data_IF_326521013574
#
_entry.id   IF_326521013574
#
_cell.length_a   1.000
_cell.length_b   1.000
_cell.length_c   1.000
_cell.angle_alpha   90.00
_cell.angle_beta   90.00
_cell.angle_gamma   90.00
#
_symmetry.space_group_name_H-M   'P 1'
#
loop_
_entity.id
_entity.type
_entity.pdbx_description
1 polymer ?
#
# COMPACT_ATOMS: atom_id res chain seq x y z
N UNK A 1 43.67 19.59 37.55
CA UNK A 1 42.41 19.94 37.29
C UNK A 1 42.68 19.92 35.59
N UNK A 2 42.60 18.37 34.86
CA UNK A 2 43.40 18.06 33.86
C UNK A 2 41.81 18.65 32.76
N UNK A 3 41.38 19.87 31.87
CA UNK A 3 40.99 20.09 31.16
C UNK A 3 40.51 19.24 29.60
N UNK A 4 39.38 18.39 29.98
CA UNK A 4 38.97 17.70 28.97
C UNK A 4 38.93 18.91 27.75
N UNK A 5 39.55 18.23 26.23
CA UNK A 5 39.42 19.06 24.77
C UNK A 5 38.05 18.89 24.93
N UNK A 6 37.74 19.89 24.39
CA UNK A 6 36.46 20.27 23.41
C UNK A 6 35.97 19.34 22.21
N UNK A 7 35.08 18.64 22.26
CA UNK A 7 34.57 17.61 20.72
C UNK A 7 34.70 18.10 19.82
N UNK A 8 35.87 17.34 19.27
CA UNK A 8 35.92 17.59 17.13
C UNK A 8 34.56 18.17 16.72
N UNK A 9 34.57 19.17 15.86
CA UNK A 9 33.44 19.91 15.18
C UNK A 9 32.92 18.50 14.30
N UNK A 10 31.56 18.09 14.00
CA UNK A 10 31.06 17.10 13.51
C UNK A 10 31.60 17.79 12.10
N UNK A 11 32.06 16.53 11.23
CA UNK A 11 32.48 16.90 9.71
C UNK A 11 31.02 17.17 9.28
N UNK A 12 31.08 18.05 7.75
CA UNK A 12 29.80 18.31 6.98
C UNK A 12 29.80 17.10 6.49
N UNK A 13 28.54 16.79 6.41
CA UNK A 13 28.29 15.65 5.66
C UNK A 13 27.86 16.30 4.47
N UNK A 14 28.00 15.53 3.52
CA UNK A 14 28.00 15.40 2.35
C UNK A 14 26.64 15.85 1.40
N UNK A 15 26.24 17.14 1.16
CA UNK A 15 24.33 17.76 0.94
C UNK A 15 23.94 16.67 -0.05
N UNK A 16 25.10 16.22 -0.81
CA UNK A 16 24.59 15.07 -2.10
C UNK A 16 23.50 13.71 -1.53
N UNK A 17 24.31 13.45 -0.21
CA UNK A 17 23.44 12.12 0.43
C UNK A 17 21.61 12.20 0.60
N UNK A 18 21.28 13.22 1.03
CA UNK A 18 20.16 13.64 1.31
C UNK A 18 19.11 13.71 0.00
N UNK A 19 19.76 13.75 -1.06
CA UNK A 19 19.45 14.11 -2.14
C UNK A 19 18.37 12.36 -2.82
N UNK A 20 19.31 11.63 -2.98
CA UNK A 20 19.22 10.26 -2.72
C UNK A 20 17.66 9.11 -2.61
N UNK A 21 17.30 9.85 -1.03
CA UNK A 21 15.89 9.08 -0.70
C UNK A 21 15.16 9.63 -1.72
N UNK A 22 14.90 11.16 -1.67
CA UNK A 22 13.64 12.13 -2.35
C UNK A 22 13.50 11.72 -3.59
N UNK A 23 14.88 11.50 -4.43
CA UNK A 23 14.79 11.10 -5.98
C UNK A 23 14.04 9.61 -5.99
N UNK A 24 14.12 9.07 -5.01
CA UNK A 24 12.96 7.39 -5.06
C UNK A 24 11.96 7.59 -4.99
N UNK A 25 11.56 8.45 -3.98
CA UNK A 25 10.15 8.84 -3.77
C UNK A 25 9.40 9.93 -4.83
N UNK A 26 10.47 11.11 -5.40
CA UNK A 26 9.60 11.69 -6.86
C UNK A 26 9.68 10.29 -7.65
N UNK A 27 10.81 9.28 -8.02
CA UNK A 27 10.63 8.21 -9.03
C UNK A 27 8.80 7.78 -8.52
N UNK A 28 8.90 7.02 -7.54
CA UNK A 28 7.32 6.93 -7.19
C UNK A 28 6.38 7.26 -7.26
N UNK A 29 6.34 8.72 -7.09
CA UNK A 29 5.53 9.67 -7.29
C UNK A 29 5.09 10.31 -8.56
N UNK A 30 6.19 10.14 -9.57
CA UNK A 30 6.26 9.87 -11.08
C UNK A 30 4.79 8.76 -11.39
N UNK A 31 5.82 7.58 -10.84
CA UNK A 31 4.96 6.26 -11.74
C UNK A 31 3.85 6.15 -11.25
N UNK A 32 3.24 6.57 -10.17
CA UNK A 32 1.86 6.73 -9.64
C UNK A 32 1.36 7.95 -10.72
N UNK A 33 1.76 8.73 -10.86
CA UNK A 33 1.24 9.53 -11.99
C UNK A 33 1.08 9.22 -12.98
N UNK A 34 2.26 8.32 -13.71
CA UNK A 34 2.21 8.14 -15.04
C UNK A 34 0.70 6.82 -15.01
N UNK A 35 0.78 6.30 -14.12
CA UNK A 35 -0.55 5.31 -13.77
C UNK A 35 -1.53 5.79 -14.03
N UNK A 36 -2.05 6.86 -13.38
CA UNK A 36 -3.06 7.88 -13.70
C UNK A 36 -3.52 7.98 -15.32
N UNK A 37 -2.32 8.42 -15.56
CA UNK A 37 -2.20 9.32 -17.64
C UNK A 37 -2.62 7.46 -18.18
N UNK A 38 -2.17 6.69 -18.14
CA UNK A 38 -2.37 5.30 -18.49
C UNK A 38 -3.72 4.54 -18.42
N UNK A 39 -4.37 4.84 -17.38
CA UNK A 39 -5.64 4.52 -17.44
C UNK A 39 -6.30 5.53 -18.28
N UNK A 40 -6.39 6.73 -17.85
CA UNK A 40 -7.24 7.63 -18.63
C UNK A 40 -7.13 7.30 -20.28
N UNK A 41 -6.15 6.57 -20.48
CA UNK A 41 -5.93 6.34 -21.81
C UNK A 41 -6.01 4.80 -21.91
N UNK A 42 -6.67 4.06 -21.77
CA UNK A 42 -6.80 2.62 -21.37
C UNK A 42 -6.29 2.19 -21.07
N UNK A 43 -5.16 2.29 -20.82
CA UNK A 43 -3.85 1.27 -20.76
C UNK A 43 -3.40 0.53 -18.95
N UNK A 44 -4.25 -0.32 -19.15
CA UNK A 44 -4.77 -1.04 -17.56
C UNK A 44 -3.74 -1.52 -17.38
N UNK A 45 -3.08 -2.53 -18.07
CA UNK A 45 -1.51 -3.14 -17.84
C UNK A 45 -0.36 -2.29 -17.02
N UNK A 46 -0.43 -1.25 -17.85
CA UNK A 46 0.83 -0.42 -18.01
C UNK A 46 0.48 0.39 -16.82
N UNK A 47 -0.60 0.92 -16.30
CA UNK A 47 -1.46 1.55 -15.55
C UNK A 47 -0.74 0.80 -13.89
N UNK A 48 -1.15 -0.72 -14.01
CA UNK A 48 -0.87 -1.72 -13.14
C UNK A 48 0.59 -1.90 -12.60
N UNK A 49 1.11 -1.68 -13.68
CA UNK A 49 2.75 -2.17 -13.31
C UNK A 49 2.87 -0.87 -12.86
N UNK A 50 2.48 0.05 -13.31
CA UNK A 50 3.49 1.57 -12.71
C UNK A 50 2.93 2.09 -11.01
N UNK A 51 1.81 0.93 -10.44
CA UNK A 51 1.96 0.73 -9.59
C UNK A 51 2.09 0.15 -8.28
N UNK A 52 2.87 -0.78 -9.45
CA UNK A 52 3.66 -2.07 -8.44
C UNK A 52 5.03 -1.09 -8.28
N UNK A 53 5.34 -0.43 -9.95
CA UNK A 53 6.90 0.21 -9.82
C UNK A 53 6.67 1.58 -8.15
N UNK A 54 5.79 2.37 -8.59
CA UNK A 54 6.02 3.01 -7.22
C UNK A 54 6.28 2.01 -6.02
N UNK A 55 5.53 1.40 -5.63
CA UNK A 55 5.61 0.47 -4.27
C UNK A 55 7.02 -0.04 -4.13
N UNK A 56 7.84 -0.63 -5.17
CA UNK A 56 9.21 -1.08 -5.22
C UNK A 56 9.83 0.37 -4.60
N UNK A 57 9.94 1.05 -5.42
CA UNK A 57 10.30 2.76 -5.30
C UNK A 57 10.32 3.16 -3.83
N UNK A 58 8.73 2.95 -3.06
CA UNK A 58 9.01 3.20 -1.72
C UNK A 58 9.27 2.48 -0.81
N UNK A 59 9.33 1.23 -0.96
CA UNK A 59 10.24 0.34 -0.33
C UNK A 59 11.97 0.61 -0.08
N UNK A 60 12.33 1.17 -1.46
CA UNK A 60 13.89 1.52 -1.54
C UNK A 60 14.17 2.50 -0.77
N UNK A 61 13.10 3.95 -1.20
CA UNK A 61 13.98 5.06 -0.01
C UNK A 61 14.12 4.70 1.39
N UNK A 62 13.17 4.29 1.67
CA UNK A 62 12.53 3.98 3.18
C UNK A 62 13.85 3.41 3.67
N UNK A 63 14.54 2.40 2.63
CA UNK A 63 15.48 1.41 2.86
C UNK A 63 16.75 2.28 2.96
N UNK A 64 16.97 3.17 1.99
CA UNK A 64 18.16 4.13 1.94
C UNK A 64 18.31 5.34 2.77
N UNK A 65 17.09 5.49 3.00
CA UNK A 65 17.16 7.07 4.67
C UNK A 65 17.76 6.08 5.26
N UNK A 66 16.88 4.93 5.54
CA UNK A 66 17.71 4.45 6.99
C UNK A 66 19.25 4.16 6.87
N UNK A 67 19.89 3.50 5.98
CA UNK A 67 20.64 3.06 5.73
C UNK A 67 22.07 4.03 5.69
N UNK A 68 21.48 4.99 5.08
CA UNK A 68 22.54 6.09 5.20
C UNK A 68 22.28 7.37 6.47
N UNK A 69 21.26 7.02 7.08
CA UNK A 69 21.14 8.06 8.50
C UNK A 69 20.90 9.30 7.79
N UNK A 70 19.87 9.57 6.75
CA UNK A 70 19.39 10.27 6.46
C UNK A 70 18.03 10.82 6.30
N UNK A 71 17.48 10.45 7.26
CA UNK A 71 16.03 10.79 7.71
C UNK A 71 16.23 12.43 8.55
N UNK A 72 15.25 12.89 7.02
CA UNK A 72 14.52 14.28 7.84
C UNK A 72 12.97 14.33 8.11
N UNK A 73 13.04 15.84 8.65
CA UNK A 73 11.36 15.46 8.71
C UNK A 73 10.15 15.92 7.01
N UNK A 74 11.76 16.63 6.63
CA UNK A 74 10.82 16.96 5.34
C UNK A 74 10.53 15.90 4.23
N UNK A 75 11.81 14.74 4.57
CA UNK A 75 11.51 13.65 4.19
C UNK A 75 10.08 12.38 3.99
N UNK A 76 10.12 13.13 5.72
CA UNK A 76 8.81 11.87 5.90
C UNK A 76 7.39 12.65 5.64
N UNK A 77 7.36 13.89 5.20
CA UNK A 77 6.31 14.65 4.89
C UNK A 77 6.00 14.77 3.46
N UNK A 78 7.04 14.54 2.58
CA UNK A 78 7.07 14.43 1.44
C UNK A 78 6.72 12.96 0.87
N UNK A 79 7.44 12.10 1.35
CA UNK A 79 7.06 10.66 1.57
C UNK A 79 5.91 10.22 1.71
N UNK A 80 5.06 10.49 2.41
CA UNK A 80 3.76 10.76 2.63
C UNK A 80 2.19 11.26 1.44
N UNK A 81 3.19 12.11 1.21
CA UNK A 81 2.19 12.94 0.22
C UNK A 81 2.29 12.39 -1.39
N UNK A 82 4.21 11.55 -1.76
CA UNK A 82 4.04 10.56 -2.93
C UNK A 82 3.21 9.38 -2.75
N UNK A 83 3.24 8.88 -1.24
CA UNK A 83 2.54 7.77 -1.13
C UNK A 83 0.63 7.75 -1.19
N UNK A 84 0.22 9.11 -0.99
CA UNK A 84 -1.18 9.63 -1.43
C UNK A 84 -1.38 9.12 -2.61
N UNK A 85 -0.34 10.09 -3.81
CA UNK A 85 -0.55 9.82 -5.16
C UNK A 85 -0.45 8.50 -5.69
N UNK A 86 0.15 7.64 -5.19
CA UNK A 86 0.89 6.37 -5.96
C UNK A 86 -0.24 5.05 -5.18
N UNK A 87 -0.55 5.42 -4.07
CA UNK A 87 -1.60 4.31 -3.27
C UNK A 87 -2.84 4.93 -2.68
N UNK A 88 -2.70 6.20 -3.22
CA UNK A 88 -4.71 6.59 -2.93
C UNK A 88 -5.36 6.98 -4.45
N UNK A 89 -4.56 7.99 -5.10
CA UNK A 89 -5.22 8.87 -6.67
C UNK A 89 -4.99 7.68 -7.77
N UNK A 90 -3.81 7.43 -7.62
CA UNK A 90 -3.39 6.01 -8.78
C UNK A 90 -4.33 4.92 -8.71
N UNK A 91 -4.34 4.18 -7.37
CA UNK A 91 -5.39 3.00 -7.68
C UNK A 91 -6.91 3.28 -8.12
N UNK A 92 -7.11 4.27 -7.79
CA UNK A 92 -8.70 4.89 -7.27
C UNK A 92 -9.14 5.31 -8.86
N UNK A 93 -8.31 6.08 -9.77
CA UNK A 93 -8.25 6.28 -11.17
C UNK A 93 -8.33 5.52 -11.87
N UNK A 94 -6.92 4.27 -11.63
CA UNK A 94 -7.07 3.14 -12.67
C UNK A 94 -8.55 2.04 -12.12
N UNK A 95 -9.31 2.17 -11.47
CA UNK A 95 -10.47 1.64 -11.25
C UNK A 95 -11.26 2.36 -11.36
N UNK A 96 -11.75 3.45 -11.59
CA UNK A 96 -12.59 4.23 -11.70
C UNK A 96 -12.26 4.24 -13.69
N UNK A 97 -11.64 4.52 -14.19
CA UNK A 97 -11.41 4.80 -15.96
C UNK A 97 -12.09 3.26 -16.37
N UNK A 98 -11.40 2.54 -15.42
CA UNK A 98 -11.27 0.54 -16.32
C UNK A 98 -12.61 0.26 -15.88
N UNK A 99 -13.88 0.73 -14.49
CA UNK A 99 -14.73 0.13 -14.67
C UNK A 99 -16.03 0.75 -13.91
N UNK A 100 -15.91 2.02 -12.98
CA UNK A 100 -16.58 3.10 -12.04
C UNK A 100 -17.36 3.38 -12.97
N UNK A 101 -16.44 4.46 -14.18
CA UNK A 101 -17.07 5.19 -14.94
C UNK A 101 -18.42 4.48 -15.84
N UNK A 102 -18.23 3.79 -15.77
CA UNK A 102 -19.38 2.76 -16.82
C UNK A 102 -20.70 3.02 -15.57
N UNK A 103 -20.43 3.09 -14.70
CA UNK A 103 -22.20 3.23 -14.27
C UNK A 103 -22.54 4.35 -14.28
N UNK A 104 -22.40 5.22 -15.38
CA UNK A 104 -22.93 6.46 -15.67
C UNK A 104 -23.93 5.75 -16.94
N UNK A 105 -23.79 4.63 -16.71
CA UNK A 105 -24.36 3.71 -18.49
C UNK A 105 -25.94 3.59 -17.76
N UNK A 106 -26.16 3.21 -16.64
CA UNK A 106 -27.12 2.43 -15.61
C UNK A 106 -28.13 3.86 -14.98
N UNK A 107 -27.86 5.32 -15.31
CA UNK A 107 -28.17 6.12 -15.04
C UNK A 107 -27.73 6.96 -14.44
N UNK A 108 -28.06 8.09 -14.05
CA UNK A 108 -27.24 9.57 -13.74
C UNK A 108 -27.02 9.38 -12.49
N UNK A 109 -27.72 8.61 -11.35
CA UNK A 109 -27.21 8.68 -9.81
C UNK A 109 -26.30 7.07 -9.49
N UNK A 110 -26.00 6.07 -10.30
CA UNK A 110 -25.34 5.36 -10.18
C UNK A 110 -23.62 5.72 -11.06
N UNK A 111 -23.61 6.55 -12.00
CA UNK A 111 -22.77 7.74 -12.61
C UNK A 111 -21.97 8.11 -11.72
N UNK A 112 -23.30 8.55 -9.99
CA UNK A 112 -22.33 9.41 -9.12
C UNK A 112 -21.86 9.00 -8.41
N UNK A 113 -22.04 7.85 -7.95
CA UNK A 113 -22.15 6.81 -7.25
C UNK A 113 -20.25 6.16 -7.76
N UNK A 114 -20.10 6.25 -9.19
CA UNK A 114 -18.73 5.41 -9.57
C UNK A 114 -18.06 6.57 -8.88
N UNK A 115 -17.90 8.11 -9.25
CA UNK A 115 -17.08 8.59 -9.23
C UNK A 115 -16.54 9.21 -7.04
N UNK A 116 -17.92 8.98 -6.53
CA UNK A 116 -17.75 8.96 -5.16
C UNK A 116 -17.15 7.93 -4.44
N UNK A 117 -17.22 6.87 -5.02
CA UNK A 117 -16.50 5.76 -4.72
C UNK A 117 -14.78 5.83 -4.61
N UNK A 118 -14.70 6.27 -5.73
CA UNK A 118 -13.11 6.26 -6.27
C UNK A 118 -12.52 7.74 -5.28
N UNK A 119 -13.30 8.85 -5.00
CA UNK A 119 -12.95 9.50 -4.36
C UNK A 119 -12.65 8.77 -2.84
N UNK A 120 -14.07 8.08 -2.11
CA UNK A 120 -13.82 7.71 -0.92
C UNK A 120 -12.40 6.65 -0.51
N UNK A 121 -12.15 6.09 -1.93
CA UNK A 121 -10.67 5.48 -1.94
C UNK A 121 -9.78 6.00 -1.53
N UNK A 122 -9.29 7.14 -2.00
CA UNK A 122 -8.93 8.13 -1.83
C UNK A 122 -8.51 9.08 -0.82
N UNK A 123 -9.77 9.24 -0.01
CA UNK A 123 -9.66 9.84 1.05
C UNK A 123 -8.99 8.87 2.21
N UNK A 124 -10.10 8.15 2.39
CA UNK A 124 -9.51 6.46 3.18
C UNK A 124 -7.81 6.36 2.90
N UNK A 125 -7.78 6.48 2.36
CA UNK A 125 -5.74 6.35 2.05
C UNK A 125 -5.43 7.48 2.65
N UNK A 126 -6.21 8.71 2.01
CA UNK A 126 -5.49 9.99 3.33
C UNK A 126 -5.38 9.96 4.56
N UNK A 127 -6.76 9.86 4.90
CA UNK A 127 -7.02 9.51 6.39
C UNK A 127 -6.01 8.47 7.23
N UNK A 128 -6.13 7.60 6.06
CA UNK A 128 -4.72 6.02 6.81
C UNK A 128 -3.68 6.86 6.97
N UNK A 129 -2.55 7.88 6.30
CA UNK A 129 -1.45 8.24 6.22
C UNK A 129 -1.67 9.33 7.70
N UNK A 130 -2.58 9.90 7.34
CA UNK A 130 -2.70 11.35 8.50
C UNK A 130 -2.58 10.86 9.57
N UNK A 131 -3.77 9.68 9.74
CA UNK A 131 -3.55 8.83 11.21
C UNK A 131 -1.96 7.86 11.52
N UNK A 132 -1.10 7.24 10.40
CA UNK A 132 0.26 7.11 10.79
C UNK A 132 1.10 7.80 11.02
N UNK A 133 0.44 8.91 10.52
CA UNK A 133 1.79 10.00 10.93
C UNK A 133 1.50 10.92 12.39
N UNK A 134 0.25 11.12 12.83
CA UNK A 134 -0.11 11.41 13.51
C UNK A 134 0.26 10.62 15.14
N UNK A 135 0.21 8.70 14.85
CA UNK A 135 0.70 7.98 15.97
C UNK A 135 2.17 7.55 15.55
N UNK A 136 2.96 7.98 15.29
CA UNK A 136 4.48 8.03 14.47
C UNK A 136 4.89 8.01 16.29
N UNK A 137 5.54 7.12 17.22
CA UNK A 137 5.93 6.73 18.37
C UNK A 137 5.38 6.35 19.51
N UNK A 138 4.00 5.92 19.32
CA UNK A 138 2.92 5.90 20.22
C UNK A 138 2.48 4.54 19.86
N UNK A 139 2.34 3.46 19.41
CA UNK A 139 2.25 1.91 18.85
C UNK A 139 3.00 0.91 19.17
N UNK A 140 2.99 0.17 19.66
CA UNK A 140 3.76 -1.01 19.46
C UNK A 140 3.66 -1.90 17.90
N UNK A 141 5.03 -1.73 17.62
CA UNK A 141 5.48 -2.29 16.15
C UNK A 141 4.98 -3.33 15.83
N UNK A 142 4.38 -3.83 16.81
CA UNK A 142 3.67 -5.80 15.92
C UNK A 142 2.35 -5.67 15.24
N UNK A 143 1.53 -4.80 15.60
CA UNK A 143 0.29 -4.93 14.41
C UNK A 143 0.32 -3.44 13.80
N UNK A 144 0.21 -3.37 12.51
CA UNK A 144 -0.67 -2.72 11.69
C UNK A 144 -2.15 -2.45 12.25
N UNK A 145 -3.14 -1.11 12.30
CA UNK A 145 -4.03 -0.99 12.74
C UNK A 145 -4.30 -0.26 11.13
N UNK A 146 -5.29 -1.36 10.66
CA UNK A 146 -5.98 -1.57 8.98
C UNK A 146 -5.27 -1.54 8.44
N UNK A 147 -5.44 -1.58 6.99
CA UNK A 147 -5.26 -2.50 5.83
C UNK A 147 -3.92 -1.33 5.17
N UNK A 148 -2.58 -1.62 5.28
CA UNK A 148 -1.33 -0.97 4.22
C UNK A 148 -2.16 -0.17 3.13
N UNK A 149 -1.53 1.23 2.75
CA UNK A 149 -1.90 1.68 1.90
C UNK A 149 -1.56 1.05 0.51
N UNK A 150 -0.37 0.49 0.70
CA UNK A 150 -0.14 -0.44 -0.70
C UNK A 150 -0.07 -1.51 -0.96
N UNK A 151 -0.66 -2.47 0.17
CA UNK A 151 -1.67 -3.59 0.12
C UNK A 151 -3.25 -3.27 -0.27
N UNK A 152 -3.75 -1.88 -0.28
CA UNK A 152 -4.95 -2.08 -0.75
C UNK A 152 -4.75 -1.72 -2.18
N UNK A 153 -3.61 -0.53 -2.18
CA UNK A 153 -3.48 -0.69 -3.89
C UNK A 153 -3.37 -1.78 -4.76
N UNK A 154 -2.27 -2.56 -4.11
CA UNK A 154 -1.63 -4.04 -4.82
C UNK A 154 -3.10 -4.89 -5.10
N UNK A 155 -4.15 -5.05 -4.08
CA UNK A 155 -5.55 -5.86 -4.05
C UNK A 155 -6.37 -4.89 -5.19
N UNK A 156 -6.40 -3.58 -5.55
CA UNK A 156 -7.29 -3.00 -6.44
C UNK A 156 -6.65 -3.19 -7.80
N UNK A 157 -5.31 -2.66 -7.75
CA UNK A 157 -4.30 -2.56 -9.10
C UNK A 157 -4.46 -4.15 -10.12
N UNK A 158 -4.32 -5.36 -9.02
CA UNK A 158 -3.67 -6.68 -9.31
C UNK A 158 -5.27 -7.21 -9.72
N UNK A 159 -6.11 -6.93 -9.10
CA UNK A 159 -7.80 -7.45 -9.39
C UNK A 159 -8.30 -6.43 -11.14
N UNK A 160 -8.14 -5.57 -11.10
CA UNK A 160 -7.82 -4.99 -13.08
C UNK A 160 -7.20 -5.87 -13.73
N UNK A 161 -5.92 -5.79 -13.21
CA UNK A 161 -4.99 -6.40 -14.00
C UNK A 161 -5.39 -7.96 -14.69
N UNK A 162 -5.74 -8.86 -13.59
CA UNK A 162 -6.07 -10.02 -13.60
C UNK A 162 -7.60 -10.00 -14.65
N UNK A 163 -8.24 -9.11 -14.38
CA UNK A 163 -9.50 -9.02 -14.90
C UNK A 163 -9.14 -8.62 -16.48
N UNK A 164 -7.98 -7.82 -16.87
CA UNK A 164 -8.12 -7.76 -18.34
C UNK A 164 -7.05 -8.63 -18.61
N UNK A 165 -6.36 -9.08 -18.29
CA UNK A 165 -5.24 -10.14 -18.79
C UNK A 165 -6.20 -11.57 -19.44
N UNK A 166 -7.52 -11.77 -18.71
CA UNK A 166 -8.44 -12.52 -18.91
C UNK A 166 -9.79 -12.07 -19.92
N UNK A 167 -9.31 -10.64 -20.00
CA UNK A 167 -10.17 -10.16 -21.51
C UNK A 167 -11.79 -9.79 -20.56
N UNK A 168 -11.75 -9.86 -19.58
CA UNK A 168 -12.92 -9.45 -18.76
C UNK A 168 -13.12 -7.93 -18.92
N UNK A 169 -14.35 -7.56 -19.84
CA UNK A 169 -14.41 -6.49 -19.37
C UNK A 169 -15.09 -5.16 -17.91
N UNK A 170 -14.43 -4.09 -17.56
CA UNK A 170 -14.86 -3.39 -16.29
C UNK A 170 -16.10 -3.66 -16.27
N UNK A 171 -17.14 -3.21 -17.82
CA UNK A 171 -18.33 -2.66 -17.55
C UNK A 171 -19.07 -3.84 -17.46
N UNK A 172 -18.65 -4.50 -17.50
CA UNK A 172 -19.14 -5.89 -17.40
C UNK A 172 -19.80 -6.49 -15.26
N UNK A 173 -17.79 -5.63 -14.94
CA UNK A 173 -17.76 -6.23 -14.04
C UNK A 173 -17.83 -5.12 -12.34
N UNK A 174 -18.48 -3.87 -12.99
CA UNK A 174 -18.71 -2.69 -12.56
C UNK A 174 -19.31 -2.53 -11.07
N UNK A 175 -20.08 -3.49 -10.73
CA UNK A 175 -20.20 -3.42 -9.79
C UNK A 175 -19.87 -4.80 -8.68
N UNK A 176 -19.08 -5.34 -8.92
CA UNK A 176 -17.92 -6.16 -8.67
C UNK A 176 -16.63 -5.16 -8.18
N UNK A 177 -16.28 -4.59 -8.93
CA UNK A 177 -15.22 -3.80 -9.05
C UNK A 177 -15.50 -2.49 -7.83
N UNK A 178 -16.98 -1.70 -7.85
CA UNK A 178 -17.44 -1.11 -6.69
C UNK A 178 -17.81 -1.78 -5.25
N UNK A 179 -17.97 -3.07 -5.39
CA UNK A 179 -17.76 -3.85 -3.99
C UNK A 179 -16.47 -3.88 -3.72
N UNK A 180 -15.38 -4.19 -4.37
CA UNK A 180 -13.70 -4.32 -4.22
C UNK A 180 -13.00 -2.96 -3.93
N UNK A 181 -13.56 -1.83 -4.39
CA UNK A 181 -13.29 -0.38 -4.14
C UNK A 181 -14.09 -0.23 -2.45
N UNK A 182 -14.88 -0.51 -2.54
CA UNK A 182 -15.45 0.04 -1.48
C UNK A 182 -15.02 -0.70 0.36
N UNK A 183 -15.01 -2.09 -0.15
CA UNK A 183 -14.07 -3.22 0.46
C UNK A 183 -12.78 -2.57 0.99
N UNK A 184 -11.84 -2.05 0.26
CA UNK A 184 -10.20 -2.01 0.37
C UNK A 184 -10.64 -0.80 1.28
N UNK A 185 -11.17 0.78 0.74
CA UNK A 185 -11.38 1.78 1.26
C UNK A 185 -12.01 1.69 2.88
N UNK A 186 -13.04 0.85 3.34
CA UNK A 186 -13.39 0.46 4.55
C UNK A 186 -12.03 -0.34 5.50
N UNK A 187 -11.44 -1.31 4.71
CA UNK A 187 -10.10 -2.20 5.27
C UNK A 187 -9.58 -1.26 5.59
N UNK A 188 -8.90 0.06 5.02
CA UNK A 188 -7.78 1.00 5.41
C UNK A 188 -7.98 1.81 6.34
N UNK A 189 -9.58 2.44 6.76
CA UNK A 189 -10.08 3.10 8.12
C UNK A 189 -10.19 2.23 8.82
N UNK A 190 -10.04 0.55 8.79
CA UNK A 190 -10.71 0.03 9.80
C UNK A 190 -9.73 -0.09 11.29
N UNK A 191 -10.40 -0.82 12.49
CA UNK A 191 -9.61 -1.32 13.44
C UNK A 191 -8.87 -2.56 13.36
N UNK A 192 -9.31 -3.23 12.72
CA UNK A 192 -8.70 -4.64 12.26
C UNK A 192 -6.75 -4.58 11.98
N UNK A 193 -6.71 -5.65 13.44
CA UNK A 193 -5.58 -6.02 12.97
C UNK A 193 -4.86 -6.47 12.03
N UNK A 194 -3.43 -6.47 11.47
CA UNK A 194 -2.95 -6.99 10.57
C UNK A 194 -1.57 -7.87 10.85
N UNK A 195 -1.19 -8.54 10.94
CA UNK A 195 0.29 -8.63 11.00
C UNK A 195 1.61 -8.15 10.10
N UNK A 196 2.56 -7.53 11.15
CA UNK A 196 3.65 -6.83 10.63
C UNK A 196 4.94 -7.60 10.64
N UNK A 197 4.87 -7.74 9.20
CA UNK A 197 6.15 -8.84 8.92
C UNK A 197 7.51 -7.65 9.74
N UNK A 198 7.65 -6.36 10.18
CA UNK A 198 8.55 -5.75 10.81
C UNK A 198 8.62 -5.96 11.99
N UNK A 199 7.91 -7.07 13.15
CA UNK A 199 7.79 -6.77 14.28
C UNK A 199 8.30 -8.28 14.96
N UNK A 200 8.83 -8.69 13.84
CA UNK A 200 9.67 -10.35 14.32
C UNK A 200 10.75 -9.39 14.75
N UNK A 201 10.84 -9.35 15.89
CA UNK A 201 12.42 -8.83 16.29
C UNK A 201 13.42 -10.15 16.40
N UNK A 202 14.64 -9.90 17.03
CA UNK A 202 15.89 -10.98 16.69
C UNK A 202 15.59 -11.98 17.71
N UNK A 203 14.76 -12.79 17.59
CA UNK A 203 14.84 -13.92 18.24
C UNK A 203 15.36 -15.23 17.49
N UNK A 204 15.98 -15.12 16.91
CA UNK A 204 16.07 -16.34 15.93
C UNK A 204 17.20 -15.70 14.91
N UNK A 205 18.47 -15.81 14.80
CA UNK A 205 19.36 -15.27 13.41
C UNK A 205 19.22 -16.45 12.33
N UNK A 206 18.56 -17.55 12.68
CA UNK A 206 17.79 -18.34 11.66
C UNK A 206 16.49 -17.92 11.04
N UNK A 207 16.92 -17.72 9.76
CA UNK A 207 15.75 -17.68 8.89
C UNK A 207 15.21 -19.14 8.40
N UNK A 208 13.86 -19.51 8.55
CA UNK A 208 13.73 -21.00 8.57
C UNK A 208 13.46 -21.05 6.87
N UNK A 209 14.72 -22.50 6.97
CA UNK A 209 14.43 -22.38 5.32
C UNK A 209 13.58 -22.47 4.37
N UNK A 210 12.80 -23.28 5.15
CA UNK A 210 11.12 -23.14 4.86
C UNK A 210 10.54 -21.53 4.07
N UNK A 211 10.71 -20.65 4.92
CA UNK A 211 10.37 -19.61 4.19
C UNK A 211 11.37 -18.80 3.19
N UNK A 212 13.06 -19.19 3.15
CA UNK A 212 13.31 -19.52 2.25
C UNK A 212 12.73 -19.57 0.58
N UNK A 213 12.53 -20.85 0.67
CA UNK A 213 11.64 -21.76 -0.64
C UNK A 213 10.28 -21.21 -0.84
N UNK A 214 9.31 -20.71 0.11
CA UNK A 214 8.32 -20.03 -0.17
C UNK A 214 8.29 -18.61 -1.04
N UNK A 215 9.69 -18.05 -0.07
CA UNK A 215 9.66 -16.83 -1.05
C UNK A 215 10.15 -17.14 -2.68
N UNK A 216 10.84 -17.88 -3.15
CA UNK A 216 11.29 -18.26 -4.06
C UNK A 216 10.02 -19.10 -4.87
N UNK A 217 9.27 -19.58 -3.92
CA UNK A 217 8.44 -20.46 -5.19
C UNK A 217 7.23 -19.26 -5.42
N UNK A 218 6.77 -18.27 -4.17
CA UNK A 218 6.22 -16.98 -5.00
C UNK A 218 6.46 -16.27 -6.05
N UNK A 219 7.88 -15.98 -6.04
CA UNK A 219 8.75 -14.85 -7.36
C UNK A 219 9.26 -15.90 -8.32
N UNK A 220 8.81 -17.33 -8.23
CA UNK A 220 8.56 -17.82 -9.08
C UNK A 220 7.16 -18.14 -10.19
N UNK A 221 6.29 -18.00 -8.93
CA UNK A 221 4.96 -18.13 -9.38
C UNK A 221 4.62 -16.35 -10.06
N UNK A 222 4.95 -15.77 -9.67
CA UNK A 222 4.89 -14.14 -9.72
C UNK A 222 5.45 -14.10 -11.36
N UNK A 223 6.80 -14.92 -11.70
CA UNK A 223 7.43 -14.73 -12.81
C UNK A 223 6.61 -15.43 -14.20
N UNK A 224 5.78 -16.46 -13.71
CA UNK A 224 4.44 -16.95 -14.55
C UNK A 224 3.39 -16.09 -14.76
N UNK A 225 2.66 -15.96 -13.82
CA UNK A 225 1.46 -14.80 -14.19
C UNK A 225 1.54 -14.10 -12.63
N UNK A 226 2.09 -12.88 -13.50
CA UNK A 226 2.09 -12.03 -12.29
C UNK A 226 1.09 -11.54 -11.68
N UNK A 227 -0.31 -11.24 -12.71
CA UNK A 227 -1.62 -10.67 -12.10
C UNK A 227 -2.17 -11.19 -11.03
N UNK A 228 -2.32 -12.71 -11.46
CA UNK A 228 -3.70 -13.68 -10.74
C UNK A 228 -2.35 -14.15 -9.24
N UNK A 229 -1.47 -13.90 -9.43
CA UNK A 229 -0.59 -14.37 -8.36
C UNK A 229 -0.48 -13.03 -7.20
N UNK A 230 0.10 -11.74 -8.08
CA UNK A 230 -0.35 -10.79 -6.88
C UNK A 230 -1.89 -10.10 -6.33
N UNK A 231 -3.11 -10.99 -7.50
CA UNK A 231 -4.21 -10.74 -6.65
C UNK A 231 -4.78 -11.58 -5.46
N UNK A 232 -3.91 -13.09 -5.57
CA UNK A 232 -4.00 -14.01 -4.69
C UNK A 232 -3.34 -13.43 -3.44
N UNK A 233 -2.28 -13.59 -3.51
CA UNK A 233 -1.47 -12.68 -2.48
C UNK A 233 -1.87 -11.54 -1.83
N UNK A 234 -2.36 -10.54 -2.29
CA UNK A 234 -2.98 -9.20 -1.45
C UNK A 234 -4.58 -9.79 -1.30
N UNK A 235 -5.46 -10.41 -1.87
CA UNK A 235 -6.53 -11.05 -1.22
C UNK A 235 -6.40 -11.77 0.13
N UNK A 236 -5.73 -12.52 -0.17
CA UNK A 236 -5.50 -13.35 1.36
C UNK A 236 -4.72 -12.44 2.28
N UNK A 237 -3.95 -11.10 1.97
CA UNK A 237 -3.30 -10.38 3.38
C UNK A 237 -4.63 -9.86 3.44
N UNK A 238 -5.29 -9.15 2.32
CA UNK A 238 -6.56 -8.29 3.41
C UNK A 238 -7.58 -9.30 4.32
N UNK A 239 -8.02 -10.52 3.63
CA UNK A 239 -8.66 -11.42 3.94
C UNK A 239 -8.27 -11.41 5.45
N UNK A 240 -6.86 -12.00 5.45
CA UNK A 240 -6.50 -12.40 7.39
C UNK A 240 -6.61 -11.63 8.03
N UNK A 241 -6.89 -9.99 7.76
CA UNK A 241 -7.09 -9.28 9.05
C UNK A 241 -8.68 -9.60 9.66
N UNK A 242 -9.62 -10.09 8.71
CA UNK A 242 -11.01 -9.93 8.76
C UNK A 242 -11.10 -12.03 9.45
N UNK A 243 -10.34 -12.22 9.31
CA UNK A 243 -10.39 -13.82 9.58
C UNK A 243 -9.67 -14.14 10.91
N UNK A 244 -8.67 -13.02 10.98
CA UNK A 244 -8.31 -12.99 12.91
C UNK A 244 -9.30 -12.13 13.71
N UNK A 245 -9.88 -11.03 13.17
CA UNK A 245 -10.49 -10.39 13.82
C UNK A 245 -12.06 -11.42 14.06
N UNK A 246 -12.52 -12.25 12.93
CA UNK A 246 -13.77 -13.39 13.68
C UNK A 246 -12.82 -14.15 14.41
N UNK A 247 -12.26 -14.84 13.98
CA UNK A 247 -11.55 -15.55 15.06
C UNK A 247 -11.46 -15.43 17.03
N UNK A 248 -10.99 -13.76 16.81
CA UNK A 248 -10.68 -13.48 18.11
C UNK A 248 -11.94 -13.59 18.70
N UNK A 249 -13.26 -12.88 17.98
CA UNK A 249 -14.82 -12.28 18.51
C UNK A 249 -15.45 -13.98 18.54
N UNK A 250 -15.07 -14.64 18.04
CA UNK A 250 -15.25 -16.18 18.17
C UNK A 250 -14.43 -16.81 19.83
N UNK A 251 -13.05 -16.38 20.17
CA UNK A 251 -12.72 -16.67 21.40
C UNK A 251 -13.10 -16.33 22.35
N UNK A 252 -14.03 -15.25 22.65
CA UNK A 252 -13.88 -14.29 23.95
C UNK A 252 -15.05 -15.16 24.68
N UNK A 253 -14.89 -15.90 25.62
CA UNK A 253 -15.87 -16.08 26.58
C UNK A 253 -16.58 -14.69 27.03
N UNK A 254 -17.90 -15.91 26.87
CA UNK A 254 -18.97 -14.93 27.51
C UNK A 254 -19.08 -14.95 28.93
N UNK A 255 -18.11 -13.94 29.24
CA UNK A 255 -17.62 -13.66 30.62
C UNK A 255 -17.67 -11.86 30.68
N UNK A 256 -18.73 -11.24 30.30
CA UNK A 256 -18.61 -9.95 31.22
C UNK A 256 -20.34 -9.42 30.76
N UNK A 257 -21.25 -10.23 31.64
CA UNK A 257 -22.39 -9.80 32.11
C UNK A 257 -22.94 -10.37 33.18
N UNK A 258 -22.53 -9.68 34.28
CA UNK A 258 -23.35 -10.09 35.82
C UNK A 258 -22.17 -8.63 36.30
#
# INVERSE_FOLDING_TARGET
MESTPPPAPARPRARGIYLLPNLFTTGGMFAGFYAIIAAAQGHFPDACVAVFVAAILDGLDGRVARLTNTQSEFGVQYDSLADLISFGLAPSMVMYHWALASLRLDGATPGKIGWIVAFLYAACAALRLARFNAQVGQVDKRWFIGLASPAAAGLVVSFVWTCAAFGLSGRDLRYVALGVTVAAALLMVSRLRYFSFKGAGPRSDRVPFLAIVVVVAVLVAVAIDPPTVLLAVFALYALSGLVYWAWRRLRRPAEAVA
#
